data_IF_666533512848
#
_entry.id   IF_666533512848
#
_cell.length_a   1.000
_cell.length_b   1.000
_cell.length_c   1.000
_cell.angle_alpha   90.00
_cell.angle_beta   90.00
_cell.angle_gamma   90.00
#
_symmetry.space_group_name_H-M   'P 1'
#
loop_
_entity.id
_entity.type
_entity.pdbx_description
1 polymer ?
#
# COMPACT_ATOMS: atom_id res chain seq x y z
N UNK A 1 14.09 -4.06 -9.52
CA UNK A 1 12.50 -3.51 -8.81
C UNK A 1 13.19 -2.24 -8.14
N UNK A 2 13.04 -0.79 -8.42
CA UNK A 2 13.27 0.44 -6.93
C UNK A 2 12.75 -0.22 -6.09
N UNK A 3 13.80 -0.21 -4.67
CA UNK A 3 12.59 -0.30 -3.48
C UNK A 3 11.63 0.69 -3.22
N UNK A 4 12.03 1.84 -3.56
CA UNK A 4 11.36 3.08 -3.42
C UNK A 4 10.18 3.22 -3.96
N UNK A 5 9.82 2.86 -5.13
CA UNK A 5 8.66 2.71 -5.64
C UNK A 5 7.73 1.47 -5.44
N UNK A 6 8.48 0.21 -4.77
CA UNK A 6 7.67 -0.76 -4.69
C UNK A 6 6.76 0.10 -2.90
N UNK A 7 7.38 0.37 -2.29
CA UNK A 7 7.65 0.66 -0.79
C UNK A 7 6.08 1.96 -0.74
N UNK A 8 6.36 2.70 -1.92
CA UNK A 8 5.35 3.97 -2.13
C UNK A 8 4.42 3.24 -2.59
N UNK A 9 4.56 2.36 -3.66
CA UNK A 9 2.82 1.56 -3.97
C UNK A 9 2.16 0.91 -3.06
N UNK A 10 2.91 -0.22 -2.42
CA UNK A 10 2.37 -0.62 -1.25
C UNK A 10 2.04 0.20 -0.07
N UNK A 11 2.34 0.99 0.36
CA UNK A 11 1.72 2.64 1.18
C UNK A 11 0.49 2.60 0.50
N UNK A 12 0.46 2.94 -0.35
CA UNK A 12 -1.03 3.66 -1.31
C UNK A 12 -2.08 2.34 -1.39
N UNK A 13 -1.95 1.05 -1.63
CA UNK A 13 -2.65 -0.02 -1.57
C UNK A 13 -2.95 -0.26 -0.12
N UNK A 14 -2.08 0.52 0.86
CA UNK A 14 -2.33 0.34 2.35
C UNK A 14 -3.47 1.45 2.56
N UNK A 15 -3.28 2.19 2.16
CA UNK A 15 -4.51 3.89 2.62
C UNK A 15 -5.75 3.48 1.65
N UNK A 16 -5.48 2.77 0.20
CA UNK A 16 -6.53 2.39 -0.47
C UNK A 16 -7.54 1.46 0.06
N UNK A 17 -7.00 0.24 0.95
CA UNK A 17 -7.89 -0.19 2.08
C UNK A 17 -7.89 0.02 3.08
N UNK A 18 -7.53 0.78 4.42
CA UNK A 18 -8.07 1.87 4.96
C UNK A 18 -9.25 2.49 4.30
N UNK A 19 -8.84 3.25 3.76
CA UNK A 19 -10.51 4.68 3.34
C UNK A 19 -11.53 3.90 2.71
N UNK A 20 -11.15 2.23 2.50
CA UNK A 20 -12.68 1.56 2.18
C UNK A 20 -13.09 0.83 3.13
N UNK A 21 -12.14 0.81 4.12
CA UNK A 21 -12.98 0.25 5.33
C UNK A 21 -13.57 0.83 6.43
N UNK A 22 -12.64 2.37 6.62
CA UNK A 22 -13.14 2.85 7.21
C UNK A 22 -14.64 3.79 6.60
N UNK A 23 -14.55 3.77 5.29
CA UNK A 23 -16.31 3.85 4.91
C UNK A 23 -17.19 2.94 5.13
N UNK A 24 -17.01 1.72 5.14
CA UNK A 24 -17.47 0.71 5.54
C UNK A 24 -18.06 0.83 6.98
N UNK A 25 -17.63 1.85 7.84
CA UNK A 25 -17.94 1.95 9.14
C UNK A 25 -16.92 1.30 9.56
N UNK A 26 -15.75 0.69 9.72
CA UNK A 26 -14.80 -0.33 10.10
C UNK A 26 -13.72 0.94 11.17
N UNK A 27 -13.59 0.54 12.47
CA UNK A 27 -12.42 1.26 13.04
C UNK A 27 -11.40 0.92 13.45
N UNK A 28 -9.96 1.43 14.17
CA UNK A 28 -9.20 0.50 14.99
C UNK A 28 -9.82 -0.73 16.02
N UNK A 29 -9.24 -1.65 16.34
CA UNK A 29 -9.36 -2.13 17.69
C UNK A 29 -7.81 -3.52 17.59
N UNK A 30 -7.37 -3.85 18.72
CA UNK A 30 -6.15 -4.44 19.07
C UNK A 30 -6.24 -6.02 18.32
N UNK A 31 -7.41 -6.61 17.74
CA UNK A 31 -8.14 -7.88 17.49
C UNK A 31 -9.02 -7.63 16.27
N UNK A 32 -9.00 -8.33 15.25
CA UNK A 32 -9.95 -8.10 14.30
C UNK A 32 -11.14 -9.04 15.05
N UNK A 33 -12.43 -7.96 14.74
CA UNK A 33 -13.60 -8.12 15.17
C UNK A 33 -15.01 -7.91 13.83
N UNK A 34 -15.15 -8.80 12.95
CA UNK A 34 -16.11 -8.59 12.17
C UNK A 34 -17.60 -8.17 12.79
N UNK A 35 -18.09 -8.53 14.02
CA UNK A 35 -19.75 -7.66 14.62
C UNK A 35 -18.98 -6.53 15.33
N UNK A 36 -18.29 -5.99 15.58
CA UNK A 36 -17.69 -4.42 16.26
C UNK A 36 -17.14 -3.85 15.03
N UNK A 37 -16.81 -4.61 13.72
CA UNK A 37 -15.96 -3.98 12.48
C UNK A 37 -14.77 -3.09 13.53
N UNK A 38 -14.21 -4.15 13.83
CA UNK A 38 -12.71 -3.62 14.05
C UNK A 38 -11.55 -4.34 13.47
N UNK A 39 -10.84 -3.74 13.18
CA UNK A 39 -9.08 -4.46 12.27
C UNK A 39 -7.58 -3.68 12.89
N UNK A 40 -6.44 -4.47 13.31
CA UNK A 40 -5.91 -4.24 13.28
C UNK A 40 -4.98 -3.68 12.75
N UNK A 41 -5.06 -3.39 11.82
CA UNK A 41 -4.26 -3.17 10.54
C UNK A 41 -4.83 -1.30 10.35
N UNK A 42 -5.69 -0.85 10.94
CA UNK A 42 -6.75 0.42 11.09
C UNK A 42 -5.41 1.64 11.68
N UNK A 43 -4.16 1.98 11.16
CA UNK A 43 -2.78 2.12 11.27
C UNK A 43 -2.01 2.64 10.61
N UNK A 44 -1.43 3.57 10.18
CA UNK A 44 -0.66 4.37 9.63
C UNK A 44 0.11 3.21 8.91
N UNK A 45 0.97 3.05 7.63
CA UNK A 45 1.50 2.12 7.06
C UNK A 45 3.13 1.32 7.76
N UNK A 46 3.33 2.75 8.30
CA UNK A 46 4.94 2.61 8.92
C UNK A 46 4.65 2.02 10.05
N UNK A 47 3.29 1.82 10.63
CA UNK A 47 3.14 1.25 12.18
C UNK A 47 2.95 -0.30 11.56
N UNK A 48 2.29 -0.64 10.34
CA UNK A 48 2.25 -1.98 10.24
C UNK A 48 3.50 -3.12 10.99
N UNK A 49 3.01 -4.61 10.87
CA UNK A 49 4.12 -5.56 10.68
C UNK A 49 4.66 -5.64 9.84
N UNK A 50 5.91 -6.15 9.56
CA UNK A 50 6.69 -6.60 7.88
C UNK A 50 5.80 -7.67 7.31
N UNK A 51 5.29 -8.51 8.10
CA UNK A 51 4.29 -9.35 7.17
C UNK A 51 3.21 -8.95 7.33
N UNK A 52 2.44 -8.01 7.70
CA UNK A 52 0.77 -7.29 7.20
C UNK A 52 1.68 -6.17 6.04
N UNK A 53 2.53 -5.35 5.93
CA UNK A 53 3.16 -4.86 4.47
C UNK A 53 3.48 -6.06 3.78
N UNK A 54 3.86 -7.03 3.42
CA UNK A 54 4.38 -7.97 2.61
C UNK A 54 3.24 -8.30 2.09
N UNK A 55 1.73 -8.01 2.22
CA UNK A 55 0.49 -8.13 1.75
C UNK A 55 -0.01 -6.72 0.51
N UNK A 56 0.62 -5.89 1.03
CA UNK A 56 0.52 -4.55 0.15
C UNK A 56 1.69 -4.67 -0.71
N UNK A 57 2.98 -5.16 -0.51
CA UNK A 57 3.90 -5.09 -1.26
C UNK A 57 3.87 -6.12 -2.70
N UNK A 58 2.93 -7.20 -2.14
CA UNK A 58 2.41 -8.47 -3.11
C UNK A 58 1.85 -7.31 -4.45
N UNK A 59 0.54 -6.61 -3.87
CA UNK A 59 -0.08 -6.43 -4.93
C UNK A 59 0.68 -5.37 -5.39
N UNK A 60 1.56 -4.25 -4.68
CA UNK A 60 2.15 -3.63 -5.62
C UNK A 60 3.32 -4.25 -6.61
N UNK A 61 4.16 -5.52 -6.09
CA UNK A 61 4.64 -6.08 -6.94
C UNK A 61 4.08 -6.59 -8.37
N UNK A 62 2.46 -7.35 -8.35
CA UNK A 62 1.93 -7.59 -9.43
C UNK A 62 1.52 -6.28 -9.94
N UNK A 63 1.16 -5.44 -9.62
CA UNK A 63 0.75 -4.23 -10.48
C UNK A 63 2.54 -3.15 -11.11
N UNK A 64 3.45 -3.59 -10.79
CA UNK A 64 4.20 -3.55 -11.77
C UNK A 64 5.10 -4.51 -12.31
N UNK A 65 4.69 -6.22 -12.07
CA UNK A 65 4.61 -6.82 -12.82
C UNK A 65 4.12 -6.77 -14.17
N UNK A 66 2.61 -6.65 -14.71
CA UNK A 66 1.50 -6.13 -15.51
C UNK A 66 2.14 -4.79 -16.34
N UNK A 67 2.50 -3.62 -15.60
CA UNK A 67 3.42 -2.80 -16.50
C UNK A 67 4.51 -2.87 -17.19
N UNK A 68 5.33 -3.94 -16.97
CA UNK A 68 6.61 -4.74 -17.76
C UNK A 68 5.74 -5.33 -18.69
N UNK A 69 4.71 -6.31 -18.23
CA UNK A 69 4.05 -7.07 -18.95
C UNK A 69 3.60 -6.64 -20.38
N UNK A 70 3.62 -5.20 -20.09
CA UNK A 70 3.09 -4.25 -21.11
C UNK A 70 3.50 -3.26 -21.91
N UNK A 71 4.97 -3.58 -21.30
CA UNK A 71 6.20 -3.41 -22.34
C UNK A 71 6.19 -1.64 -21.81
N UNK A 72 5.84 -0.85 -20.22
CA UNK A 72 6.00 0.23 -19.88
C UNK A 72 7.67 0.09 -18.82
N UNK A 73 8.24 1.09 -19.36
CA UNK A 73 9.76 1.35 -18.62
C UNK A 73 9.41 2.46 -18.08
N UNK A 74 9.85 2.49 -16.24
CA UNK A 74 8.97 3.26 -14.88
C UNK A 74 10.80 4.09 -14.88
N UNK A 75 11.31 5.53 -15.46
CA UNK A 75 11.43 6.45 -15.33
C UNK A 75 11.77 7.20 -14.57
N UNK A 76 12.09 7.22 -13.17
CA UNK A 76 12.26 8.33 -12.35
C UNK A 76 12.76 9.50 -13.17
N UNK A 77 12.11 10.59 -13.20
CA UNK A 77 12.22 11.96 -13.39
C UNK A 77 13.37 12.53 -12.34
N UNK A 78 14.33 13.28 -13.31
CA UNK A 78 15.46 14.00 -12.65
C UNK A 78 15.09 15.22 -12.42
N UNK A 79 14.44 16.11 -11.32
CA UNK A 79 14.09 17.02 -11.54
C UNK A 79 15.33 17.81 -11.33
N UNK A 80 15.33 18.54 -12.83
CA UNK A 80 16.08 19.81 -12.80
C UNK A 80 15.93 21.06 -12.46
N UNK A 81 16.21 20.89 -11.16
CA UNK A 81 15.67 22.08 -9.83
C UNK A 81 16.85 23.68 -10.39
N UNK A 82 17.24 23.52 -11.48
CA UNK A 82 18.47 24.75 -12.17
C UNK A 82 17.30 25.68 -13.34
N UNK A 83 15.70 25.54 -13.76
CA UNK A 83 15.78 26.43 -14.30
C UNK A 83 14.48 27.53 -13.83
#
# INVERSE_FOLDING_TARGET
MDKEILEKLAERVHIRWMEKRLGEGWTFGPQRSDDEKEHPCLVPYEELTEIEKEYDRATARETLEVLDELGYDLVKRIDDKNR
#
